data_IF_606958889912
#
_entry.id   IF_606958889912
#
_cell.length_a   1.000
_cell.length_b   1.000
_cell.length_c   1.000
_cell.angle_alpha   90.00
_cell.angle_beta   90.00
_cell.angle_gamma   90.00
#
_symmetry.space_group_name_H-M   'P 1'
#
loop_
_entity.id
_entity.type
_entity.pdbx_description
1 polymer ?
#
# COMPACT_ATOMS: atom_id res chain seq x y z
N UNK A 1 9.52 -6.51 -0.89
CA UNK A 1 8.33 -7.48 -1.60
C UNK A 1 6.55 -8.12 -0.82
N UNK A 2 7.10 -8.23 0.38
CA UNK A 2 6.37 -8.40 1.25
C UNK A 2 5.10 -7.50 2.04
N UNK A 3 5.14 -6.16 1.42
CA UNK A 3 4.38 -4.73 2.06
C UNK A 3 4.31 -4.02 0.95
N UNK A 4 5.08 -4.11 0.10
CA UNK A 4 4.93 -2.70 -1.02
C UNK A 4 5.14 -3.18 -2.57
N UNK A 5 4.48 -2.73 -3.11
CA UNK A 5 4.31 -3.05 -4.62
C UNK A 5 3.51 -3.46 -5.09
N UNK A 6 2.86 -3.43 -6.57
CA UNK A 6 1.85 -3.44 -7.03
C UNK A 6 1.24 -5.11 -7.14
N UNK A 7 1.95 -6.02 -6.56
CA UNK A 7 1.31 -6.99 -6.25
C UNK A 7 0.16 -7.74 -7.08
N UNK A 8 0.79 -7.53 -8.66
CA UNK A 8 0.10 -8.47 -9.64
C UNK A 8 -1.41 -8.27 -9.62
N UNK A 9 -2.18 -7.05 -9.32
CA UNK A 9 -3.40 -7.64 -9.27
C UNK A 9 -4.37 -7.12 -7.72
N UNK A 10 -3.29 -8.07 -6.47
CA UNK A 10 -3.86 -8.37 -5.36
C UNK A 10 -3.71 -7.13 -4.73
N UNK A 11 -5.12 -6.70 -3.62
CA UNK A 11 -5.25 -6.42 -2.92
C UNK A 11 -4.24 -6.93 -1.67
N UNK A 12 -4.48 -6.01 -0.28
CA UNK A 12 -4.06 -6.13 1.04
C UNK A 12 -4.78 -7.77 1.00
N UNK A 13 -5.94 -8.12 1.15
CA UNK A 13 -6.74 -9.04 1.32
C UNK A 13 -6.07 -10.22 0.71
N UNK A 14 -5.79 -10.48 -0.72
CA UNK A 14 -5.34 -11.45 -1.54
C UNK A 14 -3.82 -11.71 -1.00
N UNK A 15 -3.07 -10.75 -0.47
CA UNK A 15 -2.32 -10.93 -0.56
C UNK A 15 -2.00 -11.73 0.80
N UNK A 16 -2.58 -11.14 1.72
CA UNK A 16 -3.17 -12.01 3.22
C UNK A 16 -3.06 -13.43 2.75
N UNK A 17 -3.90 -13.50 1.73
CA UNK A 17 -4.47 -14.71 1.12
C UNK A 17 -3.05 -15.46 0.90
N UNK A 18 -2.35 -14.99 0.03
CA UNK A 18 -0.75 -15.44 -0.10
C UNK A 18 -0.05 -15.84 0.82
N UNK A 19 -0.10 -14.98 2.13
CA UNK A 19 0.96 -15.18 2.80
C UNK A 19 0.25 -16.21 3.85
N UNK A 20 -0.93 -17.02 3.96
CA UNK A 20 -1.53 -17.65 4.78
C UNK A 20 -1.54 -19.24 3.79
N UNK A 21 -1.82 -19.15 2.69
CA UNK A 21 -2.44 -20.32 2.06
C UNK A 21 -1.39 -20.78 0.32
N UNK A 22 -0.83 -19.53 0.38
CA UNK A 22 0.24 -19.33 -0.97
C UNK A 22 1.40 -19.66 -1.08
N UNK A 23 2.32 -20.00 0.81
CA UNK A 23 3.27 -19.82 0.57
C UNK A 23 4.35 -18.93 1.36
N UNK A 24 3.70 -17.45 1.14
CA UNK A 24 4.37 -16.57 1.44
C UNK A 24 4.65 -16.78 2.51
N UNK A 25 4.26 -16.70 3.91
CA UNK A 25 4.59 -17.20 5.26
C UNK A 25 6.22 -17.30 5.35
N UNK A 26 6.13 -18.80 4.64
CA UNK A 26 7.41 -19.52 4.75
C UNK A 26 8.79 -19.14 4.00
N UNK A 27 8.36 -18.21 3.11
CA UNK A 27 9.25 -17.02 2.69
C UNK A 27 9.95 -15.88 3.11
N UNK A 28 8.57 -15.70 4.14
CA UNK A 28 8.59 -14.90 4.85
C UNK A 28 9.77 -14.86 6.00
N UNK A 29 9.27 -15.91 6.69
CA UNK A 29 10.50 -16.20 7.89
C UNK A 29 11.49 -16.80 7.15
N UNK A 30 12.09 -17.36 6.02
CA UNK A 30 13.23 -17.12 5.24
C UNK A 30 13.87 -16.21 5.48
N UNK A 31 13.24 -14.79 4.71
CA UNK A 31 13.76 -13.55 4.54
C UNK A 31 13.77 -13.00 6.42
N UNK A 32 13.36 -13.06 7.37
CA UNK A 32 13.14 -12.72 8.18
C UNK A 32 14.27 -13.68 8.95
N UNK A 33 14.94 -15.25 9.12
CA UNK A 33 16.21 -15.57 9.44
C UNK A 33 17.28 -15.37 8.92
N UNK A 34 17.34 -15.17 7.45
CA UNK A 34 18.55 -14.80 7.02
C UNK A 34 19.02 -13.65 7.54
N UNK A 35 17.96 -12.77 7.50
CA UNK A 35 19.04 -11.27 8.47
C UNK A 35 19.32 -11.31 9.85
N UNK A 36 18.88 -12.51 10.67
CA UNK A 36 19.48 -13.13 12.27
C UNK A 36 18.10 -12.67 13.33
N UNK A 37 16.91 -11.99 12.74
CA UNK A 37 15.93 -11.83 14.00
C UNK A 37 15.31 -13.48 13.83
N UNK A 38 15.05 -13.26 15.20
CA UNK A 38 14.52 -14.95 15.25
C UNK A 38 12.84 -14.36 16.44
N UNK A 39 12.05 -13.86 15.89
CA UNK A 39 10.73 -13.71 15.64
C UNK A 39 9.28 -14.66 14.91
N UNK A 40 8.28 -14.73 15.79
CA UNK A 40 7.02 -15.16 14.71
C UNK A 40 6.32 -13.95 14.63
N UNK A 41 5.81 -13.85 12.95
CA UNK A 41 5.02 -12.77 13.41
C UNK A 41 3.34 -12.69 13.03
N UNK A 42 2.70 -12.44 13.11
CA UNK A 42 0.75 -12.30 13.17
C UNK A 42 0.49 -11.31 12.02
N UNK A 43 0.35 -11.86 11.06
CA UNK A 43 -0.17 -10.34 10.03
C UNK A 43 -1.56 -9.93 10.51
N UNK A 44 -1.68 -9.08 10.41
CA UNK A 44 -3.13 -7.97 10.54
C UNK A 44 -3.48 -6.79 9.82
N UNK A 45 -4.59 -6.27 9.85
CA UNK A 45 -4.60 -5.48 9.46
C UNK A 45 -4.50 -4.64 7.94
N UNK A 46 -4.67 -5.87 7.04
CA UNK A 46 -4.45 -5.74 5.73
C UNK A 46 -5.36 -4.05 5.31
N UNK A 47 -4.78 -3.12 4.66
CA UNK A 47 -4.96 -1.88 4.65
C UNK A 47 -5.57 -1.73 3.06
N UNK A 48 -6.69 -0.94 2.69
CA UNK A 48 -6.55 -0.18 1.24
C UNK A 48 -5.25 0.37 1.17
N UNK A 49 -5.44 0.36 -0.48
CA UNK A 49 -4.38 0.99 -0.89
C UNK A 49 -4.04 2.21 -0.79
N UNK A 50 -2.30 2.47 -0.51
CA UNK A 50 -2.03 3.79 0.15
C UNK A 50 -2.14 4.84 -1.34
N UNK A 51 -2.93 6.35 -0.60
CA UNK A 51 -3.07 6.85 -1.77
C UNK A 51 -1.47 6.80 -2.42
N UNK A 52 -1.37 7.58 -4.18
CA UNK A 52 -0.27 8.43 -4.40
C UNK A 52 0.94 9.26 -3.64
N UNK A 53 -0.53 10.32 -3.12
CA UNK A 53 0.11 11.00 -1.68
C UNK A 53 -0.55 12.55 -2.21
N UNK A 54 0.27 13.55 -1.37
CA UNK A 54 -0.26 14.75 -1.94
C UNK A 54 1.16 15.49 -2.39
N UNK A 55 0.23 16.59 -3.15
CA UNK A 55 1.27 17.12 -4.21
C UNK A 55 1.34 19.16 -4.03
N UNK A 56 2.13 19.68 -4.31
CA UNK A 56 1.92 21.05 -4.50
C UNK A 56 0.83 21.24 -5.47
N UNK A 57 0.99 20.79 -6.76
CA UNK A 57 -0.19 21.09 -8.02
C UNK A 57 -0.83 19.68 -7.90
N UNK A 58 -2.09 20.07 -9.14
CA UNK A 58 -2.40 18.89 -9.27
C UNK A 58 -1.82 17.98 -10.45
N UNK A 59 -1.36 16.52 -10.53
CA UNK A 59 -0.65 15.75 -11.11
C UNK A 59 -1.56 14.79 -12.52
N UNK A 60 -1.55 14.92 -13.78
CA UNK A 60 -2.40 14.64 -14.71
C UNK A 60 -1.86 13.44 -15.44
N UNK A 61 -0.71 13.44 -15.65
CA UNK A 61 0.35 12.75 -16.88
C UNK A 61 1.23 12.32 -16.40
N UNK A 62 2.44 11.69 -16.89
CA UNK A 62 3.72 11.21 -16.57
C UNK A 62 4.84 12.38 -16.59
N UNK A 63 4.54 13.55 -17.20
CA UNK A 63 5.55 14.59 -17.36
C UNK A 63 5.06 15.62 -16.13
N UNK A 64 4.39 15.29 -15.63
CA UNK A 64 3.73 16.41 -14.61
C UNK A 64 5.00 15.89 -13.02
N UNK A 65 4.86 14.56 -13.02
CA UNK A 65 5.76 14.26 -11.71
C UNK A 65 7.93 14.20 -12.34
N UNK A 66 7.90 14.10 -13.45
CA UNK A 66 9.96 14.08 -13.84
C UNK A 66 10.51 15.48 -13.02
N UNK A 67 11.69 14.83 -12.52
CA UNK A 67 12.30 15.94 -11.50
C UNK A 67 10.81 16.12 -10.49
N UNK A 68 10.50 15.33 -10.17
CA UNK A 68 9.88 16.27 -8.50
C UNK A 68 10.37 15.71 -7.51
N UNK A 69 10.31 16.29 -6.32
CA UNK A 69 11.33 16.13 -5.42
C UNK A 69 9.77 15.30 -4.39
N UNK A 70 10.30 13.84 -4.58
CA UNK A 70 8.93 12.93 -4.06
C UNK A 70 9.29 12.37 -3.25
N UNK A 71 8.88 11.90 -1.39
CA UNK A 71 9.15 11.82 -0.15
C UNK A 71 8.31 9.97 -0.19
N UNK A 72 9.39 9.21 -0.38
CA UNK A 72 8.54 7.71 -0.35
C UNK A 72 9.37 6.88 0.44
N UNK A 73 9.56 5.66 0.88
CA UNK A 73 9.56 4.78 1.48
C UNK A 73 10.06 3.33 0.88
N UNK A 74 11.29 2.42 0.78
CA UNK A 74 11.19 0.97 0.62
C UNK A 74 11.17 0.87 -0.82
N UNK A 75 10.75 -0.25 -1.79
CA UNK A 75 10.75 -0.48 -3.20
C UNK A 75 10.12 0.53 -3.78
N UNK A 76 9.51 1.27 -3.36
CA UNK A 76 8.76 2.75 -4.21
C UNK A 76 9.59 3.80 -4.42
N UNK A 77 10.64 3.38 -3.90
CA UNK A 77 11.94 4.39 -4.23
C UNK A 77 12.47 4.29 -5.49
N UNK A 78 12.65 2.79 -5.52
CA UNK A 78 13.19 2.44 -7.04
C UNK A 78 12.10 2.89 -8.34
N UNK A 79 10.56 2.74 -7.62
CA UNK A 79 9.93 2.82 -8.93
C UNK A 79 9.71 3.52 -9.27
N UNK A 80 9.56 5.02 -8.24
CA UNK A 80 9.18 6.42 -8.48
C UNK A 80 10.14 7.14 -9.12
N UNK A 81 11.71 6.52 -8.81
CA UNK A 81 12.98 6.76 -9.26
C UNK A 81 13.02 6.47 -10.70
N UNK A 82 12.42 5.28 -11.19
CA UNK A 82 12.67 4.94 -12.77
C UNK A 82 11.15 5.72 -13.56
N UNK A 83 10.53 6.27 -12.68
CA UNK A 83 9.44 7.10 -13.50
C UNK A 83 9.97 8.28 -13.95
N UNK A 84 11.34 9.00 -13.18
CA UNK A 84 12.17 10.51 -13.03
C UNK A 84 11.89 11.28 -11.90
N UNK A 85 11.49 10.85 -11.41
CA UNK A 85 11.40 11.53 -9.83
C UNK A 85 12.49 11.94 -9.35
N UNK A 86 12.42 12.80 -8.75
CA UNK A 86 13.55 12.78 -7.24
C UNK A 86 13.44 12.64 -5.93
N UNK A 87 13.38 10.60 -5.82
CA UNK A 87 12.85 10.97 -4.29
C UNK A 87 14.01 10.82 -3.33
N UNK A 88 12.85 11.19 -2.17
CA UNK A 88 13.74 11.31 -0.59
C UNK A 88 13.42 10.62 0.01
N UNK A 89 13.66 9.52 1.14
CA UNK A 89 13.91 9.12 2.35
C UNK A 89 13.85 9.97 3.62
N UNK A 90 12.52 10.43 4.44
CA UNK A 90 12.40 11.00 5.47
C UNK A 90 11.68 10.09 6.57
N UNK A 91 11.73 10.04 7.69
CA UNK A 91 10.92 9.74 8.68
C UNK A 91 9.18 10.65 8.92
N UNK A 92 8.56 9.81 8.84
CA UNK A 92 6.99 10.39 8.89
C UNK A 92 6.59 11.71 9.49
N UNK A 93 7.30 12.18 10.46
CA UNK A 93 7.20 12.94 11.15
C UNK A 93 7.94 14.64 10.48
N UNK A 94 9.06 14.17 9.64
CA UNK A 94 9.63 15.09 8.99
C UNK A 94 8.85 15.69 7.33
N UNK A 95 8.10 14.78 7.29
CA UNK A 95 7.11 15.22 6.05
C UNK A 95 6.75 16.21 5.99
N UNK A 96 5.74 16.67 6.57
CA UNK A 96 4.86 18.06 7.08
C UNK A 96 6.26 19.40 6.39
N UNK A 97 6.65 18.89 7.64
CA UNK A 97 7.91 20.46 7.51
C UNK A 97 8.82 20.34 6.15
N UNK A 98 8.83 19.17 5.44
CA UNK A 98 9.89 19.33 4.57
C UNK A 98 8.86 19.82 3.16
N UNK A 99 7.71 19.79 3.17
CA UNK A 99 6.46 20.28 2.68
C UNK A 99 6.43 21.83 3.10
N UNK A 100 6.62 21.94 3.81
CA UNK A 100 6.37 23.57 4.00
C UNK A 100 7.59 24.36 3.47
N UNK A 101 8.79 23.99 3.67
CA UNK A 101 9.86 24.48 3.06
C UNK A 101 10.15 24.45 2.11
N UNK A 102 9.74 23.33 1.06
CA UNK A 102 9.82 23.38 -0.29
C UNK A 102 11.15 22.17 -0.14
N UNK A 103 11.43 21.42 0.65
CA UNK A 103 12.47 20.52 0.54
C UNK A 103 11.97 19.10 -0.36
N UNK A 104 10.59 18.97 -0.10
CA UNK A 104 10.36 18.21 -1.25
C UNK A 104 8.93 18.47 -2.16
N UNK A 105 8.39 18.11 -3.04
CA UNK A 105 7.11 19.03 -3.59
C UNK A 105 5.73 18.19 -3.66
N UNK A 106 6.14 16.63 -3.02
CA UNK A 106 5.09 15.68 -2.74
C UNK A 106 5.56 14.54 -1.87
N UNK A 107 4.45 14.27 -1.22
CA UNK A 107 4.97 13.57 -0.39
C UNK A 107 3.30 11.73 -0.22
N UNK A 108 3.98 10.62 0.04
CA UNK A 108 2.89 9.88 0.57
C UNK A 108 2.97 9.36 1.89
N UNK A 109 1.88 9.21 2.38
CA UNK A 109 2.09 8.47 3.83
C UNK A 109 1.66 7.40 4.29
N UNK A 110 -0.02 7.46 4.33
CA UNK A 110 -0.61 6.28 4.46
C UNK A 110 -1.85 6.42 3.96
N UNK A 111 -3.35 7.13 4.18
CA UNK A 111 -4.46 7.18 4.36
C UNK A 111 -4.89 8.42 4.81
N UNK A 112 -5.98 8.64 4.49
CA UNK A 112 -6.99 10.01 5.06
C UNK A 112 -6.92 10.18 6.37
N UNK A 113 -6.68 9.34 7.26
CA UNK A 113 -6.88 9.78 8.79
C UNK A 113 -5.47 10.01 9.22
N UNK A 114 -4.58 9.26 8.97
CA UNK A 114 -3.15 9.41 8.92
C UNK A 114 -2.31 10.57 8.92
N UNK A 115 -2.69 10.89 7.54
CA UNK A 115 -2.46 12.07 6.65
C UNK A 115 -2.79 13.56 7.16
N UNK A 116 -4.20 13.17 7.42
CA UNK A 116 -4.62 14.29 8.24
C UNK A 116 -4.41 14.77 9.50
N UNK A 117 -4.46 13.86 10.44
CA UNK A 117 -3.31 13.61 11.78
C UNK A 117 -1.75 14.21 11.87
N UNK A 118 -0.84 14.15 10.96
CA UNK A 118 0.17 14.78 10.29
C UNK A 118 -0.03 16.06 9.66
N UNK A 119 -1.23 16.46 9.34
CA UNK A 119 -1.26 17.87 8.93
C UNK A 119 -1.53 18.47 7.39
N UNK A 120 -1.30 17.62 6.57
CA UNK A 120 -0.81 17.21 5.23
C UNK A 120 -1.60 18.14 4.39
N UNK A 121 -3.13 18.56 4.99
CA UNK A 121 -3.90 19.28 4.45
C UNK A 121 -3.44 21.22 4.43
N UNK A 122 -2.35 20.79 5.23
CA UNK A 122 -1.86 22.28 5.58
C UNK A 122 -1.07 23.08 4.64
N UNK A 123 -0.23 22.12 3.72
CA UNK A 123 0.65 22.14 3.22
C UNK A 123 0.63 21.38 1.77
N UNK A 124 -0.46 21.00 1.16
CA UNK A 124 -1.02 20.52 0.04
C UNK A 124 -2.87 20.30 0.15
N UNK A 125 -3.05 20.94 -0.90
CA UNK A 125 -4.49 21.11 -1.66
C UNK A 125 -4.76 19.78 -2.40
N UNK A 126 -3.70 19.16 -2.90
CA UNK A 126 -4.09 18.36 -3.92
C UNK A 126 -3.64 16.80 -3.35
N UNK A 127 -4.62 16.11 -3.23
CA UNK A 127 -4.57 14.67 -3.01
C UNK A 127 -4.77 13.96 -3.59
N UNK A 128 -4.11 12.78 -4.12
CA UNK A 128 -4.33 11.51 -5.19
C UNK A 128 -4.65 10.11 -4.46
N UNK A 129 -5.83 9.60 -4.58
CA UNK A 129 -5.98 7.90 -4.13
C UNK A 129 -5.57 6.85 -5.41
N UNK A 130 -4.77 5.94 -4.65
CA UNK A 130 -4.69 5.01 -5.52
C UNK A 130 -3.65 4.45 -5.83
N UNK A 131 -2.64 4.00 -5.64
CA UNK A 131 -1.11 4.08 -6.54
C UNK A 131 -0.64 2.32 -6.52
N UNK A 132 -0.27 2.19 -7.21
CA UNK A 132 0.96 0.56 -7.20
C UNK A 132 2.22 0.82 -6.86
N UNK A 133 2.37 2.02 -6.25
CA UNK A 133 3.80 1.71 -5.69
C UNK A 133 3.65 1.09 -4.45
N UNK A 134 2.64 1.34 -3.44
CA UNK A 134 1.80 0.31 -2.73
C UNK A 134 0.57 0.27 -2.48
N UNK A 135 -0.16 -0.89 -3.09
CA UNK A 135 -1.16 -1.37 -3.62
C UNK A 135 -1.66 -1.88 -2.78
N UNK A 136 -0.32 -2.60 -1.86
CA UNK A 136 -1.19 -3.36 -0.91
C UNK A 136 -0.10 -2.93 0.24
N UNK A 137 -0.92 -3.15 1.88
CA UNK A 137 -0.03 -3.14 3.14
C UNK A 137 -0.88 -4.34 4.11
N UNK A 138 -0.04 -4.63 4.57
CA UNK A 138 -0.23 -5.26 6.15
C UNK A 138 0.78 -4.89 7.06
N UNK A 139 0.07 -5.01 8.52
CA UNK A 139 0.90 -5.37 9.53
C UNK A 139 1.52 -6.63 10.08
N UNK A 140 2.23 -6.43 10.95
CA UNK A 140 2.94 -7.91 11.53
C UNK A 140 2.80 -7.12 13.19
N UNK A 141 2.13 -8.17 13.88
CA UNK A 141 2.13 -8.40 15.52
C UNK A 141 3.73 -9.39 15.78
N UNK A 142 5.05 -8.79 15.82
CA UNK A 142 6.26 -9.84 16.03
C UNK A 142 5.96 -10.16 17.49
N UNK A 143 6.23 -11.35 17.59
CA UNK A 143 6.45 -12.39 18.95
C UNK A 143 7.69 -12.70 19.14
N UNK A 144 8.63 -12.78 20.41
CA UNK A 144 9.91 -13.49 20.06
C UNK A 144 9.34 -14.93 20.21
N UNK A 145 10.00 -15.89 18.86
CA UNK A 145 9.72 -17.03 18.53
C UNK A 145 10.06 -18.27 20.02
N UNK A 146 10.98 -18.25 20.85
CA UNK A 146 11.19 -18.69 21.73
C UNK A 146 10.29 -18.69 22.88
N UNK A 147 9.50 -17.18 23.27
CA UNK A 147 8.78 -17.22 24.14
C UNK A 147 7.41 -17.57 23.59
N UNK A 148 7.19 -17.16 22.30
CA UNK A 148 5.57 -17.86 21.92
C UNK A 148 5.26 -19.85 21.89
N UNK A 149 6.52 -20.21 21.54
CA UNK A 149 6.65 -21.37 21.41
C UNK A 149 6.53 -22.19 23.01
N UNK A 150 6.98 -21.36 24.05
CA UNK A 150 6.78 -21.61 25.58
C UNK A 150 5.77 -21.61 26.03
N UNK A 151 4.94 -21.30 25.54
CA UNK A 151 3.33 -21.31 25.66
C UNK A 151 2.43 -22.36 25.46
N UNK A 152 1.59 -22.52 26.46
CA UNK A 152 0.68 -23.90 25.79
C UNK A 152 0.08 -23.73 24.52
N UNK A 153 0.00 -24.94 23.90
CA UNK A 153 -0.76 -24.77 22.14
C UNK A 153 -2.12 -23.95 22.47
N UNK A 154 -2.52 -23.91 22.95
CA UNK A 154 -4.16 -23.08 23.25
C UNK A 154 -3.59 -21.73 23.25
N UNK A 155 -2.72 -21.40 24.00
CA UNK A 155 -2.81 -20.06 24.50
C UNK A 155 -2.22 -19.22 22.77
N UNK A 156 -1.26 -19.99 21.68
CA UNK A 156 -0.54 -19.82 20.77
C UNK A 156 -1.80 -19.74 19.62
N UNK A 157 -3.01 -20.93 19.67
CA UNK A 157 -4.15 -20.61 18.79
C UNK A 157 -4.57 -19.26 19.32
N UNK A 158 -4.84 -18.96 20.61
CA UNK A 158 -5.70 -17.43 20.79
C UNK A 158 -5.05 -16.30 19.91
N UNK A 159 -4.11 -16.23 20.40
CA UNK A 159 -3.20 -15.29 19.96
C UNK A 159 -3.14 -14.95 18.22
N UNK A 160 -3.04 -16.32 17.05
CA UNK A 160 -3.26 -16.46 16.27
C UNK A 160 -4.71 -16.26 15.62
N UNK A 161 -5.74 -16.62 15.97
CA UNK A 161 -7.05 -16.77 16.04
C UNK A 161 -7.18 -14.78 16.53
N UNK A 162 -6.75 -14.31 17.30
CA UNK A 162 -6.95 -13.07 17.78
C UNK A 162 -6.91 -12.28 16.63
N UNK A 163 -5.03 -12.10 15.93
CA UNK A 163 -4.69 -11.41 15.26
C UNK A 163 -5.55 -11.77 13.58
N UNK A 164 -6.41 -13.14 13.52
CA UNK A 164 -7.14 -13.22 12.14
C UNK A 164 -9.00 -12.31 12.43
N UNK A 165 -9.30 -12.39 13.81
CA UNK A 165 -10.11 -11.62 14.13
C UNK A 165 -10.15 -9.63 13.75
N UNK A 166 -8.81 -9.40 14.46
CA UNK A 166 -8.79 -8.44 14.14
C UNK A 166 -8.35 -7.79 13.00
N UNK A 167 -8.35 -8.92 11.91
CA UNK A 167 -8.42 -8.66 10.30
C UNK A 167 -9.15 -7.66 9.71
N UNK A 168 -9.99 -8.35 9.86
CA UNK A 168 -11.77 -8.41 9.22
C UNK A 168 -12.25 -6.57 10.11
N UNK A 169 -12.13 -6.74 11.73
CA UNK A 169 -12.01 -5.68 11.80
C UNK A 169 -11.44 -4.13 11.57
N UNK A 170 -10.59 -4.34 11.72
CA UNK A 170 -9.50 -3.42 11.43
C UNK A 170 -9.68 -3.02 10.04
N UNK A 171 -10.61 -3.60 8.95
CA UNK A 171 -10.24 -3.65 7.43
C UNK A 171 -12.08 -3.14 7.78
N UNK A 172 -12.82 -3.35 8.15
CA UNK A 172 -14.26 -2.63 7.86
C UNK A 172 -14.10 -1.21 8.67
N UNK A 173 -13.27 -1.48 9.66
CA UNK A 173 -13.22 -0.11 10.39
C UNK A 173 -12.36 1.34 9.82
N UNK A 174 -11.49 0.52 9.06
CA UNK A 174 -10.76 1.53 7.91
C UNK A 174 -11.53 2.18 6.80
N UNK A 175 -12.25 1.36 6.53
CA UNK A 175 -13.31 1.31 5.21
C UNK A 175 -13.98 2.92 5.75
N UNK A 176 -14.86 2.76 6.75
CA UNK A 176 -15.91 3.52 7.72
C UNK A 176 -15.12 4.84 7.79
N UNK A 177 -13.95 5.01 8.51
CA UNK A 177 -13.40 5.54 9.09
C UNK A 177 -12.23 6.96 8.21
N UNK A 178 -11.63 6.17 6.90
CA UNK A 178 -10.82 6.78 6.15
C UNK A 178 -12.56 7.39 4.66
N UNK A 179 -13.02 7.15 4.76
CA UNK A 179 -14.39 7.81 3.69
C UNK A 179 -15.02 8.89 4.49
N UNK A 180 -14.98 8.71 6.33
CA UNK A 180 -15.28 9.86 7.18
C UNK A 180 -14.57 10.92 7.21
N UNK A 181 -13.07 10.75 7.00
CA UNK A 181 -12.04 11.86 7.60
C UNK A 181 -11.53 12.27 5.86
N UNK A 182 -11.50 11.69 4.45
CA UNK A 182 -11.94 12.41 3.32
C UNK A 182 -12.72 12.97 3.61
N UNK A 183 -14.06 13.12 3.75
CA UNK A 183 -15.13 13.89 3.56
C UNK A 183 -14.73 14.90 4.65
N UNK A 184 -14.18 15.12 5.33
CA UNK A 184 -13.68 15.91 5.85
C UNK A 184 -12.74 16.89 5.77
N UNK A 185 -11.21 15.62 5.20
CA UNK A 185 -10.94 17.05 4.12
C UNK A 185 -11.29 17.54 3.09
N UNK A 186 -12.30 17.41 2.07
CA UNK A 186 -12.97 17.58 1.27
C UNK A 186 -13.74 18.89 1.53
N UNK A 187 -14.20 18.58 2.37
CA UNK A 187 -15.61 20.02 2.62
C UNK A 187 -15.07 20.60 3.97
N UNK A 188 -14.58 20.28 4.91
CA UNK A 188 -13.74 21.14 5.80
C UNK A 188 -12.71 22.01 5.67
N UNK A 189 -11.34 21.19 4.73
CA UNK A 189 -10.24 21.72 4.76
C UNK A 189 -10.62 21.99 3.36
N UNK A 190 -11.12 21.57 2.12
CA UNK A 190 -10.97 22.42 1.03
C UNK A 190 -9.74 21.84 0.10
N UNK A 191 -9.54 20.32 0.45
CA UNK A 191 -8.82 19.57 -0.57
C UNK A 191 -9.19 19.09 -1.83
N UNK A 192 -8.52 19.12 -2.56
CA UNK A 192 -8.81 18.62 -3.80
C UNK A 192 -8.95 17.21 -3.84
N UNK A 193 -9.44 16.05 -4.26
CA UNK A 193 -9.31 14.87 -4.47
C UNK A 193 -9.68 14.25 -5.29
N UNK A 194 -8.44 13.39 -5.82
CA UNK A 194 -8.76 12.78 -7.22
C UNK A 194 -8.26 11.56 -7.67
N UNK A 195 -8.65 10.76 -8.22
CA UNK A 195 -8.31 9.24 -8.81
C UNK A 195 -6.82 9.55 -9.30
N UNK A 196 -5.45 8.91 -9.00
CA UNK A 196 -4.58 8.38 -10.07
C UNK A 196 -4.74 8.16 -11.35
N UNK A 197 -4.27 8.90 -12.09
CA UNK A 197 -4.97 8.80 -14.02
C UNK A 197 -3.99 7.05 -14.41
N UNK A 198 -4.38 6.39 -14.78
CA UNK A 198 -4.26 5.34 -15.39
C UNK A 198 -3.12 5.83 -16.27
N UNK A 199 -2.84 6.73 -17.08
CA UNK A 199 -1.10 6.89 -17.44
C UNK A 199 -0.14 6.92 -16.50
N UNK A 200 -0.46 7.20 -15.07
CA UNK A 200 0.57 7.25 -14.18
C UNK A 200 0.46 5.69 -13.77
N UNK A 201 -0.60 5.03 -13.61
CA UNK A 201 -0.40 3.85 -12.95
C UNK A 201 0.51 2.60 -13.81
N UNK A 202 -0.17 2.98 -15.21
CA UNK A 202 0.65 2.34 -16.23
C UNK A 202 2.45 2.40 -15.88
N UNK A 203 2.38 3.92 -15.73
CA UNK A 203 4.22 4.37 -15.69
C UNK A 203 4.70 3.44 -14.32
N UNK A 204 3.97 3.45 -13.40
CA UNK A 204 4.52 2.70 -12.23
C UNK A 204 4.53 1.03 -12.48
N UNK A 205 3.54 0.52 -13.59
CA UNK A 205 4.18 -0.86 -13.25
C UNK A 205 5.00 -0.93 -14.36
N UNK A 206 5.14 -0.21 -15.31
CA UNK A 206 7.33 -0.07 -16.42
C UNK A 206 8.10 0.06 -15.29
N UNK A 207 7.79 0.89 -14.28
CA UNK A 207 8.76 1.12 -13.72
C UNK A 207 9.12 0.01 -12.28
N UNK A 208 8.12 -1.04 -11.90
CA UNK A 208 8.19 -1.92 -11.10
C UNK A 208 8.62 -3.23 -12.22
N UNK A 209 7.95 -3.09 -13.31
CA UNK A 209 8.84 -4.56 -14.28
C UNK A 209 10.21 -4.52 -14.62
N UNK A 210 11.03 -3.11 -14.55
CA UNK A 210 12.32 -3.05 -14.88
C UNK A 210 12.75 -3.59 -13.14
N UNK A 211 12.43 -2.80 -12.09
CA UNK A 211 12.99 -3.85 -10.75
C UNK A 211 12.88 -4.78 -10.55
N UNK A 212 11.72 -5.68 -11.00
CA UNK A 212 11.41 -7.07 -10.71
C UNK A 212 12.41 -7.85 -11.77
N UNK A 213 13.08 -7.14 -13.00
CA UNK A 213 13.98 -7.96 -14.09
C UNK A 213 15.55 -7.90 -13.18
N UNK A 214 15.64 -6.75 -12.80
CA UNK A 214 16.73 -6.35 -12.55
C UNK A 214 16.99 -6.96 -10.67
N UNK A 215 16.60 -6.88 -10.06
CA UNK A 215 16.17 -7.33 -8.63
C UNK A 215 16.07 -8.78 -8.65
N UNK A 216 15.30 -9.82 -9.63
CA UNK A 216 15.48 -11.17 -9.96
C UNK A 216 16.75 -11.71 -10.63
N UNK A 217 17.14 -10.63 -11.25
CA UNK A 217 18.57 -10.93 -12.01
C UNK A 217 19.77 -11.25 -10.83
N UNK A 218 19.75 -9.99 -9.71
CA UNK A 218 20.89 -10.40 -9.06
C UNK A 218 20.68 -11.17 -7.54
N UNK A 219 19.52 -11.37 -7.37
CA UNK A 219 19.03 -11.88 -5.97
C UNK A 219 17.67 -13.36 -6.32
N UNK A 220 18.77 -14.22 -6.17
CA UNK A 220 17.81 -15.84 -6.18
C UNK A 220 16.39 -16.09 -5.50
N UNK A 221 16.49 -15.53 -4.22
CA UNK A 221 15.38 -15.59 -2.92
C UNK A 221 14.48 -14.14 -3.74
N UNK A 222 14.99 -13.19 -3.87
CA UNK A 222 13.98 -12.32 -4.44
C UNK A 222 13.20 -12.50 -5.56
N UNK A 223 13.85 -13.14 -6.82
CA UNK A 223 13.32 -14.09 -7.56
C UNK A 223 12.02 -15.32 -7.31
N UNK A 224 12.66 -15.84 -6.18
CA UNK A 224 11.45 -17.05 -5.70
C UNK A 224 10.88 -16.33 -5.00
N UNK A 225 10.80 -15.64 -4.40
CA UNK A 225 9.01 -14.52 -4.18
C UNK A 225 8.28 -13.96 -5.01
N UNK A 226 8.78 -13.35 -6.08
CA UNK A 226 8.28 -12.96 -7.18
C UNK A 226 7.41 -13.71 -7.67
N UNK A 227 8.47 -15.32 -8.00
CA UNK A 227 7.51 -16.35 -8.93
C UNK A 227 6.51 -17.03 -8.48
N UNK A 228 6.69 -16.63 -6.69
CA UNK A 228 5.65 -17.37 -5.82
C UNK A 228 4.32 -16.47 -5.53
N UNK A 229 4.70 -15.45 -5.62
CA UNK A 229 3.72 -13.96 -5.85
C UNK A 229 2.59 -14.30 -7.58
N UNK A 230 3.55 -14.35 -8.18
CA UNK A 230 3.14 -14.40 -9.97
C UNK A 230 1.82 -15.61 -9.76
N UNK A 231 2.80 -16.52 -9.37
CA UNK A 231 1.86 -17.97 -9.56
C UNK A 231 0.69 -18.24 -8.56
N UNK A 232 0.74 -17.54 -7.68
CA UNK A 232 -0.60 -17.25 -6.79
C UNK A 232 -1.76 -16.54 -7.21
N UNK A 233 -1.19 -15.26 -7.70
CA UNK A 233 -1.89 -14.04 -8.30
C UNK A 233 -2.79 -14.30 -9.55
N UNK A 234 -1.97 -15.17 -10.75
CA UNK A 234 -2.30 -15.60 -11.88
C UNK A 234 -3.78 -16.55 -11.48
N UNK A 235 -3.74 -17.15 -10.90
CA UNK A 235 -5.18 -18.01 -10.66
C UNK A 235 -6.14 -17.51 -9.64
N UNK A 236 -5.61 -16.89 -8.51
CA UNK A 236 -6.72 -16.20 -7.66
C UNK A 236 -7.35 -15.06 -8.37
N UNK A 237 -6.28 -14.33 -8.75
CA UNK A 237 -6.68 -12.88 -9.18
C UNK A 237 -7.49 -13.25 -10.66
N UNK A 238 -6.98 -13.89 -11.24
CA UNK A 238 -8.14 -14.18 -12.42
C UNK A 238 -9.65 -14.91 -12.23
N UNK A 239 -9.63 -15.70 -11.18
CA UNK A 239 -11.19 -16.30 -10.75
C UNK A 239 -11.85 -14.33 -10.08
N UNK A 240 -11.02 -13.96 -9.30
CA UNK A 240 -11.61 -12.83 -8.29
C UNK A 240 -12.03 -12.02 -9.59
N UNK A 241 -11.43 -11.13 -10.66
CA UNK A 241 -11.86 -10.58 -11.47
C UNK A 241 -13.20 -10.79 -12.61
N UNK A 242 -13.13 -12.28 -12.67
CA UNK A 242 -13.80 -12.99 -13.42
C UNK A 242 -15.03 -12.61 -12.82
N UNK A 243 -15.29 -13.20 -11.29
CA UNK A 243 -16.25 -13.45 -10.87
C UNK A 243 -17.14 -11.79 -9.89
N UNK A 244 -16.24 -11.32 -9.80
CA UNK A 244 -16.51 -9.89 -9.11
C UNK A 244 -17.46 -9.03 -10.91
N UNK A 245 -18.32 -8.60 -10.43
CA UNK A 245 -18.98 -7.84 -11.27
C UNK A 245 -18.55 -6.40 -11.08
N UNK A 246 -19.00 -5.45 -11.88
CA UNK A 246 -18.67 -4.07 -11.94
C UNK A 246 -19.34 -3.46 -10.98
N UNK A 247 -18.45 -2.65 -9.89
CA UNK A 247 -18.99 -2.45 -8.99
C UNK A 247 -19.13 -1.12 -8.79
N UNK A 248 -18.25 -0.46 -9.44
CA UNK A 248 -18.43 1.17 -10.13
C UNK A 248 -19.17 1.00 -11.09
N UNK A 249 -19.66 0.22 -11.87
CA UNK A 249 -21.10 0.72 -12.76
C UNK A 249 -22.18 0.69 -11.81
N UNK A 250 -22.60 -0.09 -10.80
CA UNK A 250 -23.62 -0.30 -9.83
C UNK A 250 -23.65 1.18 -8.91
N UNK A 251 -22.19 1.66 -8.37
CA UNK A 251 -22.51 2.51 -7.48
C UNK A 251 -22.66 3.90 -8.70
N UNK A 252 -22.12 4.46 -9.81
CA UNK A 252 -22.37 5.50 -10.75
C UNK A 252 -23.64 5.06 -11.21
N UNK A 253 -24.22 4.13 -11.13
CA UNK A 253 -25.75 3.91 -11.61
C UNK A 253 -26.96 4.97 -10.63
N UNK A 254 -26.47 4.37 -9.28
CA UNK A 254 -27.28 5.41 -8.17
C UNK A 254 -27.05 6.62 -7.98
N UNK A 255 -25.62 7.01 -8.03
CA UNK A 255 -24.73 8.27 -7.17
C UNK A 255 -24.63 8.89 -8.71
N UNK A 256 -24.05 8.40 -9.53
CA UNK A 256 -23.41 9.20 -10.62
C UNK A 256 -22.27 9.27 -10.76
N UNK A 257 -21.25 9.48 -11.83
CA UNK A 257 -19.90 9.81 -12.20
C UNK A 257 -19.28 9.73 -11.06
N UNK A 258 -18.36 8.88 -10.24
CA UNK A 258 -17.33 8.72 -9.21
C UNK A 258 -16.60 10.60 -9.01
N UNK A 259 -16.22 10.78 -10.29
CA UNK A 259 -15.49 12.12 -10.14
C UNK A 259 -16.66 13.36 -9.39
N UNK A 260 -17.85 13.45 -9.64
CA UNK A 260 -18.67 14.44 -8.91
C UNK A 260 -19.35 14.16 -7.88
N UNK A 261 -19.24 13.01 -7.48
CA UNK A 261 -20.10 12.46 -6.27
C UNK A 261 -19.07 13.45 -4.86
N UNK A 262 -20.20 14.45 -4.00
CA UNK A 262 -19.50 14.70 -3.40
C UNK A 262 -20.30 13.88 -1.87
N UNK A 263 -19.25 13.77 -1.07
CA UNK A 263 -19.34 12.67 0.01
C UNK A 263 -19.09 13.83 1.68
#
# INVERSE_FOLDING_TARGET
>A
LFGTGPSYGMSSQEVMGWMEYGGGRALYEEAVKSVGFNYTGFFHMPMPAQPFGWFKKNVTKVSDVKGMKYRTVGLATNVLTAMGMVVRQLPGGEIQPAMKTGLIDAAEFNNPTSDSQFGMQDVSKHYHLGSFHQSQEMFEIPMNTKRLNSLAPKHQAILKNAAYAANSDNYFKALVRYSADLAKLMNEHKVNVYQTSDAILAEQLKGWDKIVAEFSGKDAFFKKVVDSQKAYAKRTMKYLLMNQPNYKLAYENEFGPIAKVKI
#
